data_IF_922003331800
#
_entry.id   IF_922003331800
#
_cell.length_a   1.000
_cell.length_b   1.000
_cell.length_c   1.000
_cell.angle_alpha   90.00
_cell.angle_beta   90.00
_cell.angle_gamma   90.00
#
_symmetry.space_group_name_H-M   'P 1'
#
loop_
_entity.id
_entity.type
_entity.pdbx_description
1 polymer ?
#
# COMPACT_ATOMS: atom_id res chain seq x y z
N UNK A 1 -18.29 11.86 16.39
CA UNK A 1 -19.18 13.12 16.35
C UNK A 1 -20.01 12.95 14.47
N UNK A 2 -19.29 12.59 13.26
CA UNK A 2 -19.64 12.77 12.26
C UNK A 2 -20.48 11.29 12.37
N UNK A 3 -19.90 10.25 12.40
CA UNK A 3 -20.87 9.11 12.39
C UNK A 3 -22.33 8.93 13.28
N UNK A 4 -22.09 9.35 14.44
CA UNK A 4 -23.01 9.28 15.01
C UNK A 4 -24.52 10.55 14.34
N UNK A 5 -23.90 12.01 13.90
CA UNK A 5 -24.87 12.21 13.29
C UNK A 5 -25.27 11.81 11.75
N UNK A 6 -24.59 11.24 10.80
CA UNK A 6 -25.16 10.05 9.89
C UNK A 6 -26.10 9.14 10.07
N UNK A 7 -25.65 8.32 11.53
CA UNK A 7 -26.80 7.41 12.26
C UNK A 7 -28.39 8.04 12.35
N UNK A 8 -28.17 8.97 13.23
CA UNK A 8 -29.40 9.74 13.56
C UNK A 8 -29.93 10.38 12.22
N UNK A 9 -29.41 10.69 11.12
CA UNK A 9 -30.03 10.93 10.04
C UNK A 9 -31.17 9.80 9.46
N UNK A 10 -30.02 8.63 9.70
CA UNK A 10 -30.90 7.51 8.75
C UNK A 10 -31.46 7.06 9.66
N UNK A 11 -31.82 7.37 11.21
CA UNK A 11 -33.08 6.52 11.86
C UNK A 11 -34.06 8.13 11.95
N UNK A 12 -33.86 9.11 11.15
CA UNK A 12 -34.90 10.49 11.21
C UNK A 12 -35.64 10.68 9.99
N UNK A 13 -34.85 9.85 8.64
CA UNK A 13 -35.01 9.99 7.75
C UNK A 13 -35.76 8.87 6.95
N UNK A 14 -34.79 6.93 7.55
CA UNK A 14 -34.59 5.84 6.61
C UNK A 14 -34.07 5.90 6.03
N UNK A 15 -32.90 6.70 5.14
CA UNK A 15 -32.04 7.07 4.42
C UNK A 15 -30.60 7.81 4.93
N UNK A 16 -29.61 6.74 4.28
CA UNK A 16 -28.55 7.56 4.69
C UNK A 16 -28.20 9.00 3.69
N UNK A 17 -27.54 10.00 4.62
CA UNK A 17 -27.20 11.30 4.05
C UNK A 17 -26.90 11.70 2.85
N UNK A 18 -25.72 10.74 2.02
CA UNK A 18 -25.56 10.47 1.08
C UNK A 18 -25.74 9.00 0.54
N UNK A 19 -25.80 8.74 -1.09
CA UNK A 19 -25.75 7.60 -1.53
C UNK A 19 -25.23 7.67 -3.08
N UNK A 20 -24.48 6.72 -3.22
CA UNK A 20 -23.82 6.62 -4.94
C UNK A 20 -23.43 5.17 -5.14
N UNK A 21 -23.51 4.75 -6.43
CA UNK A 21 -23.35 3.27 -7.29
C UNK A 21 -21.85 2.74 -6.20
N UNK A 22 -21.26 3.68 -5.95
CA UNK A 22 -19.77 3.11 -5.30
C UNK A 22 -19.51 4.16 -4.48
N UNK A 23 -18.40 3.27 -3.62
CA UNK A 23 -17.97 3.56 -2.54
C UNK A 23 -17.18 5.01 -2.54
N UNK A 24 -16.39 5.13 -3.58
CA UNK A 24 -15.58 6.79 -3.94
C UNK A 24 -16.59 7.60 -4.31
N UNK A 25 -17.31 7.32 -5.00
CA UNK A 25 -18.29 8.53 -5.03
C UNK A 25 -19.10 8.83 -3.78
N UNK A 26 -19.30 8.13 -3.28
CA UNK A 26 -19.90 8.07 -1.52
C UNK A 26 -19.12 8.92 -0.96
N UNK A 27 -18.15 8.57 -0.80
CA UNK A 27 -16.94 9.68 -0.06
C UNK A 27 -16.69 11.29 -0.65
N UNK A 28 -16.99 11.48 -1.83
CA UNK A 28 -16.84 12.08 -2.49
C UNK A 28 -18.03 13.45 -2.56
N UNK A 29 -18.83 12.41 -2.18
CA UNK A 29 -20.07 13.25 -1.99
C UNK A 29 -20.10 13.64 -0.39
N UNK A 30 -19.41 13.11 0.73
CA UNK A 30 -19.17 13.34 1.57
C UNK A 30 -18.04 14.34 2.03
N UNK A 31 -17.23 14.80 1.24
CA UNK A 31 -16.24 15.85 1.42
C UNK A 31 -16.93 17.19 1.05
N UNK A 32 -17.55 17.03 -0.71
CA UNK A 32 -17.84 18.15 -0.90
C UNK A 32 -19.09 18.74 -0.80
N UNK A 33 -19.70 17.67 -0.58
CA UNK A 33 -21.65 18.28 -1.21
C UNK A 33 -22.42 18.33 0.63
N UNK A 34 -23.32 19.61 0.66
CA UNK A 34 -23.57 19.78 1.78
C UNK A 34 -24.91 19.04 1.52
N UNK A 35 -25.03 18.86 2.92
CA UNK A 35 -25.84 17.61 3.65
C UNK A 35 -27.64 18.19 3.28
N UNK A 36 -28.30 17.39 2.73
CA UNK A 36 -29.68 17.95 3.11
C UNK A 36 -30.59 17.99 4.54
N UNK A 37 -31.11 18.45 4.59
CA UNK A 37 -31.96 19.36 5.74
C UNK A 37 -33.14 17.68 5.61
N UNK A 38 -32.98 16.80 7.13
CA UNK A 38 -34.28 15.53 7.17
C UNK A 38 -35.42 15.88 7.49
N UNK A 39 -35.52 17.48 7.00
CA UNK A 39 -36.86 18.08 7.21
C UNK A 39 -37.64 17.90 6.15
N UNK A 40 -36.93 17.59 4.67
CA UNK A 40 -37.13 17.97 3.53
C UNK A 40 -38.10 16.78 2.82
N UNK A 41 -37.06 15.66 3.83
CA UNK A 41 -37.46 14.13 3.40
C UNK A 41 -38.77 13.54 4.74
N UNK A 42 -38.83 14.30 5.87
CA UNK A 42 -39.95 13.91 6.68
C UNK A 42 -39.94 15.23 7.56
N UNK A 43 -41.10 15.92 6.98
CA UNK A 43 -41.70 16.80 7.95
C UNK A 43 -41.67 16.93 9.45
N UNK A 44 -41.88 15.49 9.62
CA UNK A 44 -42.93 15.29 11.00
C UNK A 44 -41.23 15.61 11.88
N UNK A 45 -40.04 16.03 11.73
CA UNK A 45 -38.76 15.59 12.39
C UNK A 45 -39.11 17.14 13.10
N UNK A 46 -38.56 17.26 14.46
CA UNK A 46 -38.07 18.39 15.39
C UNK A 46 -37.27 19.07 14.71
N UNK A 47 -37.52 20.48 14.58
CA UNK A 47 -36.04 21.99 14.10
C UNK A 47 -35.51 21.03 15.04
N UNK A 48 -35.50 21.01 16.38
CA UNK A 48 -33.97 20.71 17.47
C UNK A 48 -33.10 19.18 17.03
N UNK A 49 -33.95 18.49 16.31
CA UNK A 49 -33.13 17.38 16.30
C UNK A 49 -32.48 17.54 14.77
N UNK A 50 -33.01 18.18 14.52
CA UNK A 50 -32.33 18.74 13.33
C UNK A 50 -31.26 19.40 12.95
N UNK A 51 -31.51 20.30 14.12
CA UNK A 51 -30.22 21.27 14.38
C UNK A 51 -28.86 20.46 14.72
N UNK A 52 -29.28 19.70 15.48
CA UNK A 52 -28.73 18.37 16.44
C UNK A 52 -27.63 17.47 15.09
N UNK A 53 -28.84 17.06 14.50
CA UNK A 53 -28.26 16.44 13.20
C UNK A 53 -27.35 17.08 11.96
N UNK A 54 -28.01 17.97 11.81
CA UNK A 54 -26.75 19.09 11.02
C UNK A 54 -25.49 19.58 11.28
N UNK A 55 -25.59 19.66 12.72
CA UNK A 55 -23.89 20.23 13.44
C UNK A 55 -23.26 19.29 13.47
N UNK A 56 -23.53 17.94 13.86
CA UNK A 56 -23.00 16.87 13.87
C UNK A 56 -22.47 16.23 12.42
N UNK A 57 -22.78 16.61 11.27
CA UNK A 57 -22.41 16.42 9.94
C UNK A 57 -21.72 17.34 9.13
N UNK A 58 -21.65 18.33 10.07
CA UNK A 58 -20.54 19.83 9.63
C UNK A 58 -19.63 19.13 8.94
N UNK A 59 -18.90 19.98 8.05
CA UNK A 59 -17.69 19.55 7.06
C UNK A 59 -16.45 20.00 7.72
N UNK A 60 -16.66 21.05 8.71
CA UNK A 60 -15.59 21.52 9.75
C UNK A 60 -15.46 20.90 10.72
N UNK A 61 -13.99 20.57 11.56
CA UNK A 61 -13.97 19.86 12.82
C UNK A 61 -14.51 20.38 13.56
N UNK A 62 -13.70 21.74 14.00
CA UNK A 62 -13.84 22.80 14.97
C UNK A 62 -15.46 23.33 14.91
N UNK A 63 -16.31 23.30 13.88
CA UNK A 63 -17.93 23.55 14.36
C UNK A 63 -18.74 22.38 14.50
N UNK A 64 -18.27 20.99 14.50
CA UNK A 64 -19.11 19.96 14.97
C UNK A 64 -18.98 19.96 16.81
N UNK A 65 -19.81 19.29 17.52
CA UNK A 65 -19.75 19.01 19.28
C UNK A 65 -18.58 18.61 19.39
N UNK A 66 -18.14 19.02 20.27
CA UNK A 66 -16.67 18.79 20.63
C UNK A 66 -17.03 17.09 21.24
N UNK A 67 -17.63 16.69 21.62
CA UNK A 67 -18.31 15.23 22.66
C UNK A 67 -19.64 14.76 22.45
N UNK A 68 -19.77 13.80 22.80
CA UNK A 68 -21.23 13.06 22.70
C UNK A 68 -21.36 13.51 23.76
N UNK A 69 -21.06 13.80 25.17
CA UNK A 69 -21.91 14.69 26.51
C UNK A 69 -22.53 15.60 25.80
N UNK A 70 -22.24 16.64 24.91
CA UNK A 70 -23.01 18.02 24.85
C UNK A 70 -23.90 17.54 24.26
N UNK A 71 -23.92 16.58 23.40
CA UNK A 71 -25.11 16.60 21.98
C UNK A 71 -26.35 15.53 22.86
N UNK A 72 -25.79 14.76 24.52
CA UNK A 72 -26.85 14.25 25.28
C UNK A 72 -27.81 15.56 25.92
N UNK A 73 -26.61 16.25 26.38
CA UNK A 73 -27.16 17.07 27.08
C UNK A 73 -28.35 18.27 26.76
N UNK A 74 -28.49 18.55 25.08
CA UNK A 74 -28.99 18.84 24.20
C UNK A 74 -30.19 18.07 24.10
N UNK A 75 -29.72 16.99 23.71
CA UNK A 75 -31.04 15.61 23.66
C UNK A 75 -32.02 15.55 24.53
N UNK A 76 -31.56 15.67 25.72
CA UNK A 76 -31.90 15.13 27.03
C UNK A 76 -33.06 16.28 27.65
N UNK A 77 -33.04 17.19 26.93
CA UNK A 77 -33.81 18.42 26.89
C UNK A 77 -34.87 18.22 26.29
N UNK A 78 -34.80 17.65 24.87
CA UNK A 78 -36.04 17.04 24.20
C UNK A 78 -36.72 15.89 24.22
N UNK A 79 -36.36 15.27 25.15
CA UNK A 79 -37.45 14.15 25.72
C UNK A 79 -38.82 14.76 26.20
N UNK A 80 -40.00 14.73 25.92
CA UNK A 80 -41.11 14.63 25.99
C UNK A 80 -41.18 14.52 27.74
N UNK A 81 -41.46 15.52 28.17
CA UNK A 81 -41.76 15.85 29.73
C UNK A 81 -42.92 14.66 30.18
N UNK A 82 -42.37 13.70 30.32
CA UNK A 82 -43.45 12.59 30.52
C UNK A 82 -44.25 12.47 31.56
N UNK A 83 -45.47 12.65 31.23
CA UNK A 83 -46.04 13.12 32.47
C UNK A 83 -45.88 12.68 33.92
N UNK A 84 -45.57 13.47 34.53
CA UNK A 84 -45.53 12.86 35.79
C UNK A 84 -46.21 11.76 36.43
N UNK A 85 -46.30 10.58 36.54
CA UNK A 85 -46.84 9.62 36.88
C UNK A 85 -46.07 9.76 38.11
N UNK A 86 -46.52 10.87 39.62
CA UNK A 86 -45.94 10.24 40.91
C UNK A 86 -45.66 9.06 41.26
N UNK A 87 -45.06 9.11 42.15
CA UNK A 87 -44.60 7.91 43.10
C UNK A 87 -45.87 6.80 43.08
N UNK A 88 -46.01 5.32 41.85
CA UNK A 88 -46.72 4.32 42.88
C UNK A 88 -46.18 3.97 43.99
N UNK A 89 -47.42 4.63 44.73
CA UNK A 89 -47.62 3.75 46.34
C UNK A 89 -47.39 2.42 46.66
N UNK A 90 -47.03 1.61 46.74
CA UNK A 90 -46.36 0.57 46.90
C UNK A 90 -47.55 -0.17 48.13
N UNK A 91 -48.33 -0.92 47.85
CA UNK A 91 -49.20 -1.40 48.63
C UNK A 91 -48.66 -2.39 49.63
N UNK A 92 -48.06 -1.79 50.61
CA UNK A 92 -47.43 -3.19 51.35
C UNK A 92 -48.46 -4.07 52.14
N UNK A 93 -49.53 -3.80 51.54
CA UNK A 93 -50.62 -4.76 52.26
C UNK A 93 -50.80 -6.40 51.39
N UNK A 94 -51.06 -5.58 50.03
CA UNK A 94 -50.84 -7.12 49.01
C UNK A 94 -49.71 -8.15 49.46
N UNK A 95 -48.80 -8.15 49.39
CA UNK A 95 -47.60 -8.73 49.89
C UNK A 95 -47.83 -9.78 50.60
N UNK A 96 -48.30 -8.99 51.84
CA UNK A 96 -48.59 -9.62 53.83
C UNK A 96 -49.67 -10.62 53.21
N UNK A 97 -50.57 -10.58 52.72
CA UNK A 97 -51.90 -10.98 52.23
C UNK A 97 -52.07 -12.46 51.11
N UNK A 98 -50.27 -12.30 50.45
CA UNK A 98 -49.73 -14.03 49.57
C UNK A 98 -48.99 -14.57 50.81
N UNK A 99 -48.03 -13.97 51.47
CA UNK A 99 -47.27 -14.56 52.23
C UNK A 99 -48.38 -15.57 52.71
N UNK A 100 -49.12 -15.18 53.42
CA UNK A 100 -50.16 -15.62 54.39
C UNK A 100 -50.90 -16.68 54.13
N UNK A 101 -50.87 -17.11 52.79
CA UNK A 101 -51.99 -17.87 51.93
C UNK A 101 -51.23 -18.95 51.05
N UNK A 102 -49.82 -18.70 50.94
CA UNK A 102 -48.90 -19.78 50.24
C UNK A 102 -47.16 -19.54 50.65
N UNK A 103 -47.33 -20.04 51.89
CA UNK A 103 -45.69 -20.14 52.55
C UNK A 103 -44.70 -20.38 52.04
N UNK A 104 -44.93 -21.54 51.37
CA UNK A 104 -43.81 -22.61 50.65
C UNK A 104 -43.16 -21.68 49.27
N UNK A 105 -44.22 -20.78 48.59
CA UNK A 105 -44.25 -21.02 47.00
C UNK A 105 -43.48 -19.18 47.77
N UNK A 106 -43.54 -18.06 48.40
CA UNK A 106 -42.47 -16.96 49.08
C UNK A 106 -41.57 -17.81 49.09
N UNK A 107 -41.62 -18.91 50.04
CA UNK A 107 -40.16 -19.22 50.83
C UNK A 107 -39.22 -20.04 49.07
N UNK A 108 -39.85 -20.48 48.56
CA UNK A 108 -39.17 -21.08 46.98
C UNK A 108 -38.71 -19.81 46.32
N UNK A 109 -39.50 -18.70 46.29
CA UNK A 109 -39.03 -17.48 45.14
C UNK A 109 -38.19 -16.67 45.72
N UNK A 110 -37.39 -16.67 47.19
CA UNK A 110 -37.25 -16.12 48.15
C UNK A 110 -35.57 -16.59 47.85
N UNK A 111 -35.64 -18.12 47.98
CA UNK A 111 -34.15 -18.83 47.38
C UNK A 111 -34.04 -18.47 46.19
N UNK A 112 -34.50 -19.02 45.34
CA UNK A 112 -34.18 -18.42 43.64
C UNK A 112 -33.68 -17.25 43.48
N UNK A 113 -34.37 -15.88 44.34
CA UNK A 113 -33.97 -14.87 44.02
C UNK A 113 -32.46 -14.46 44.74
N UNK A 114 -32.32 -15.08 46.03
CA UNK A 114 -30.72 -15.61 46.64
C UNK A 114 -29.94 -15.78 45.74
N UNK A 115 -30.08 -17.00 45.04
CA UNK A 115 -29.26 -17.63 44.55
C UNK A 115 -28.88 -16.89 43.03
N UNK A 116 -29.96 -16.51 42.29
CA UNK A 116 -29.75 -15.24 41.30
C UNK A 116 -28.63 -14.09 41.73
N UNK A 117 -29.07 -13.82 42.60
CA UNK A 117 -28.29 -12.45 43.27
C UNK A 117 -26.41 -12.97 43.68
N UNK A 118 -26.52 -14.65 43.76
CA UNK A 118 -25.26 -14.83 43.94
C UNK A 118 -24.47 -15.59 43.07
N UNK A 119 -25.32 -16.15 41.84
CA UNK A 119 -24.76 -16.03 40.14
C UNK A 119 -24.39 -14.49 39.77
N UNK A 120 -24.88 -13.55 39.95
CA UNK A 120 -24.78 -12.20 39.43
C UNK A 120 -23.14 -11.57 40.50
N UNK A 121 -23.75 -11.88 41.60
CA UNK A 121 -21.93 -11.57 42.00
C UNK A 121 -20.95 -12.03 41.76
N UNK A 122 -21.19 -13.59 41.69
CA UNK A 122 -19.56 -14.59 40.86
C UNK A 122 -19.41 -14.04 39.70
N UNK A 123 -20.24 -13.84 39.06
CA UNK A 123 -20.46 -13.58 37.69
C UNK A 123 -19.34 -12.17 37.26
N UNK A 124 -19.25 -11.31 38.47
CA UNK A 124 -19.24 -10.11 38.59
C UNK A 124 -17.50 -10.18 38.91
N UNK A 125 -17.19 -10.92 40.09
CA UNK A 125 -16.32 -10.75 40.43
C UNK A 125 -15.16 -11.94 39.54
N UNK A 126 -15.73 -12.91 38.74
CA UNK A 126 -14.98 -13.30 37.81
C UNK A 126 -14.71 -12.89 36.47
N UNK A 127 -15.14 -11.63 36.02
CA UNK A 127 -15.11 -10.32 35.00
C UNK A 127 -14.29 -9.77 35.42
N UNK A 128 -13.99 -9.52 36.66
CA UNK A 128 -12.81 -8.38 37.13
C UNK A 128 -11.71 -8.88 37.09
N UNK A 129 -11.30 -10.25 37.76
CA UNK A 129 -10.33 -11.68 37.59
C UNK A 129 -9.83 -11.60 36.12
N UNK A 130 -11.24 -11.87 35.28
CA UNK A 130 -10.35 -11.66 33.80
C UNK A 130 -9.90 -10.38 33.58
N UNK A 131 -10.86 -9.28 33.42
CA UNK A 131 -10.33 -7.78 33.24
C UNK A 131 -8.49 -7.53 33.84
N UNK A 132 -8.64 -7.99 34.76
CA UNK A 132 -7.01 -7.98 35.63
C UNK A 132 -5.91 -8.75 34.96
N UNK A 133 -6.56 -10.13 34.68
CA UNK A 133 -5.52 -10.83 33.71
C UNK A 133 -5.31 -10.51 32.48
N UNK A 134 -6.24 -10.06 31.63
CA UNK A 134 -5.95 -9.26 30.21
C UNK A 134 -5.80 -8.44 30.39
N UNK A 135 -5.36 -7.39 31.19
CA UNK A 135 -4.72 -6.45 31.39
C UNK A 135 -2.81 -6.39 31.20
N UNK A 136 -2.63 -7.86 32.14
CA UNK A 136 -1.68 -8.40 32.48
C UNK A 136 -0.74 -8.72 31.15
N UNK A 137 -1.48 -9.81 30.47
CA UNK A 137 -1.24 -10.63 29.60
C UNK A 137 -1.25 -9.27 28.13
N UNK A 138 -1.72 -8.30 27.72
CA UNK A 138 -1.53 -7.22 26.89
C UNK A 138 -0.72 -6.65 27.58
N UNK A 139 -0.22 -5.82 28.75
CA UNK A 139 0.84 -5.15 29.11
C UNK A 139 2.57 -6.27 28.76
N UNK A 140 2.32 -7.47 28.91
CA UNK A 140 3.21 -8.40 28.36
C UNK A 140 3.22 -8.34 26.93
N UNK A 141 2.56 -8.69 25.95
CA UNK A 141 2.25 -8.31 24.59
C UNK A 141 2.99 -7.46 24.20
N UNK A 142 2.61 -5.93 25.12
CA UNK A 142 3.29 -5.03 24.47
C UNK A 142 4.66 -4.97 24.77
N UNK A 143 5.34 -5.06 25.76
CA UNK A 143 6.56 -5.40 26.39
C UNK A 143 7.64 -6.33 24.93
N UNK A 144 6.97 -7.19 24.52
CA UNK A 144 7.31 -8.49 23.73
C UNK A 144 7.29 -7.83 22.17
N UNK A 145 6.44 -7.18 21.72
CA UNK A 145 6.38 -6.52 20.94
C UNK A 145 7.00 -5.18 20.35
N UNK A 146 7.51 -4.91 21.36
CA UNK A 146 8.26 -3.34 21.60
C UNK A 146 9.46 -4.21 21.67
N UNK A 147 10.19 -5.68 22.30
CA UNK A 147 11.45 -5.85 22.23
C UNK A 147 11.86 -6.59 20.51
N UNK A 148 10.95 -7.06 19.98
CA UNK A 148 10.53 -7.91 19.02
C UNK A 148 10.66 -6.22 17.73
N UNK A 149 10.36 -5.63 17.72
CA UNK A 149 10.58 -4.02 17.18
C UNK A 149 12.10 -3.58 16.82
N UNK A 150 12.49 -3.89 18.31
CA UNK A 150 13.67 -3.41 18.75
C UNK A 150 14.45 -4.14 17.66
N UNK A 151 14.69 -5.22 18.00
CA UNK A 151 15.88 -6.40 17.94
C UNK A 151 15.68 -6.38 15.77
N UNK A 152 14.37 -6.37 15.68
CA UNK A 152 14.11 -6.29 14.15
C UNK A 152 14.92 -4.64 13.32
N UNK A 153 14.85 -3.75 14.02
CA UNK A 153 14.93 -2.76 13.32
C UNK A 153 16.69 -3.09 13.62
N UNK A 154 17.20 -3.17 14.73
CA UNK A 154 18.51 -3.14 14.94
C UNK A 154 19.42 -3.52 14.37
N UNK A 155 18.70 -5.02 13.35
CA UNK A 155 19.04 -5.72 12.26
C UNK A 155 19.20 -5.56 11.33
N UNK A 156 17.77 -4.66 10.98
CA UNK A 156 17.99 -3.70 9.26
C UNK A 156 18.93 -2.73 9.57
N UNK A 157 19.57 -2.47 10.64
CA UNK A 157 20.26 -0.99 10.42
C UNK A 157 21.76 -1.43 10.00
N UNK A 158 22.28 -3.05 10.80
CA UNK A 158 23.16 -3.89 10.94
C UNK A 158 23.70 -3.90 9.18
N UNK A 159 22.47 -4.75 8.73
CA UNK A 159 22.37 -5.06 7.34
C UNK A 159 22.60 -3.87 6.57
N UNK A 160 21.95 -2.89 6.75
CA UNK A 160 22.23 -1.65 6.06
C UNK A 160 23.48 -0.91 6.41
N UNK A 161 24.24 -1.03 7.11
CA UNK A 161 25.60 -0.97 7.72
C UNK A 161 26.88 -1.67 6.82
N UNK A 162 26.74 -3.17 6.78
CA UNK A 162 27.12 -3.59 5.98
C UNK A 162 26.86 -3.35 4.52
N UNK A 163 25.78 -3.76 4.23
CA UNK A 163 25.67 -2.98 2.60
C UNK A 163 26.06 -1.82 2.21
N UNK A 164 26.60 -1.03 3.02
CA UNK A 164 26.83 0.34 2.74
C UNK A 164 28.25 0.74 3.19
N UNK A 165 28.96 -0.56 3.60
CA UNK A 165 30.35 -0.93 3.71
C UNK A 165 30.78 -1.34 2.66
N UNK A 166 30.46 -2.37 1.85
CA UNK A 166 30.32 -3.26 1.00
C UNK A 166 30.23 -2.40 -0.45
N UNK A 167 29.67 -1.35 -0.54
CA UNK A 167 29.30 -0.91 -1.83
C UNK A 167 30.30 0.20 -1.64
N UNK A 168 30.89 0.72 -0.73
CA UNK A 168 32.24 1.73 -0.40
C UNK A 168 33.17 1.07 -0.74
N UNK A 169 33.47 0.03 -0.79
CA UNK A 169 34.31 -0.60 -1.01
C UNK A 169 34.72 -1.40 -2.72
N UNK A 170 33.44 -1.28 -3.21
CA UNK A 170 33.44 -1.37 -4.19
C UNK A 170 33.76 -0.35 -5.22
N UNK A 171 33.08 0.83 -4.67
CA UNK A 171 33.27 2.45 -5.68
C UNK A 171 34.77 2.91 -5.13
N UNK A 172 35.58 2.26 -3.96
CA UNK A 172 36.85 3.17 -3.95
C UNK A 172 37.64 2.11 -4.99
N UNK A 173 37.49 0.62 -5.18
CA UNK A 173 37.56 -0.56 -6.18
C UNK A 173 37.94 -0.17 -7.80
N UNK A 174 36.39 0.37 -8.10
CA UNK A 174 36.16 0.86 -9.65
C UNK A 174 37.48 2.00 -9.90
N UNK A 175 37.11 3.22 -8.41
CA UNK A 175 37.97 4.53 -8.57
C UNK A 175 39.06 4.03 -8.93
N UNK A 176 39.72 3.25 -8.56
CA UNK A 176 41.10 3.23 -8.39
C UNK A 176 41.62 2.31 -9.72
N UNK A 177 40.44 1.52 -10.32
CA UNK A 177 41.30 1.01 -11.52
C UNK A 177 40.85 1.78 -12.60
N UNK A 178 39.84 2.77 -12.58
CA UNK A 178 39.93 4.27 -13.15
C UNK A 178 40.98 4.59 -13.21
N UNK A 179 41.53 5.12 -12.22
CA UNK A 179 43.17 5.75 -12.39
C UNK A 179 44.33 5.33 -12.66
N UNK A 180 44.31 3.97 -12.32
CA UNK A 180 45.36 3.25 -13.03
C UNK A 180 45.61 2.73 -14.43
N UNK A 181 43.91 2.78 -15.25
CA UNK A 181 43.71 2.61 -16.54
C UNK A 181 44.32 4.12 -16.81
N UNK A 182 43.97 4.98 -16.33
CA UNK A 182 44.10 6.97 -16.71
C UNK A 182 45.73 6.61 -17.11
N UNK A 183 46.67 6.24 -16.25
CA UNK A 183 47.95 6.41 -15.90
C UNK A 183 48.69 5.08 -16.73
N UNK A 184 47.98 4.41 -17.47
CA UNK A 184 48.32 3.69 -18.71
C UNK A 184 49.01 2.32 -18.20
N UNK A 185 48.67 2.15 -16.53
CA UNK A 185 49.37 0.70 -15.85
C UNK A 185 48.28 -0.43 -16.72
N UNK A 186 49.14 -1.70 -16.09
CA UNK A 186 48.34 -3.24 -16.70
C UNK A 186 47.75 -3.80 -15.93
N UNK A 187 48.17 -3.85 -14.50
CA UNK A 187 47.34 -4.66 -13.42
C UNK A 187 46.00 -4.30 -12.92
N UNK A 188 45.57 -3.12 -13.61
CA UNK A 188 44.04 -2.59 -13.41
C UNK A 188 42.45 -3.83 -13.54
N UNK A 189 43.22 -4.67 -14.74
CA UNK A 189 42.13 -5.93 -14.17
C UNK A 189 41.82 -6.56 -13.30
N UNK A 190 43.28 -6.83 -12.64
CA UNK A 190 42.85 -7.80 -11.63
C UNK A 190 42.05 -7.20 -10.01
N UNK A 191 41.39 -5.59 -9.89
CA UNK A 191 40.85 -4.70 -9.33
C UNK A 191 39.32 -5.13 -9.68
N UNK A 192 38.80 -5.01 -10.88
CA UNK A 192 37.53 -5.82 -11.66
C UNK A 192 37.33 -7.10 -11.57
N UNK A 193 38.09 -7.76 -11.53
CA UNK A 193 37.91 -9.40 -11.45
C UNK A 193 37.72 -9.70 -10.06
N UNK A 194 38.41 -9.24 -9.43
CA UNK A 194 37.98 -9.32 -7.57
C UNK A 194 36.17 -8.60 -7.14
N UNK A 195 35.45 -8.07 -7.64
CA UNK A 195 34.68 -7.04 -8.00
C UNK A 195 33.45 -7.96 -7.46
N UNK A 196 32.64 -8.05 -6.56
CA UNK A 196 31.03 -9.24 -6.54
C UNK A 196 30.21 -8.93 -7.54
N UNK A 197 29.66 -10.11 -7.97
CA UNK A 197 28.98 -9.68 -8.92
C UNK A 197 28.01 -9.33 -9.21
N UNK A 198 26.94 -8.90 -7.59
CA UNK A 198 26.13 -7.91 -7.09
C UNK A 198 26.06 -6.61 -7.50
N UNK A 199 27.15 -6.26 -7.36
CA UNK A 199 27.37 -4.25 -7.55
C UNK A 199 28.42 -4.30 -8.97
N UNK A 200 28.21 -5.03 -9.94
CA UNK A 200 28.98 -4.70 -11.35
C UNK A 200 27.90 -4.06 -11.92
N UNK A 201 28.00 -2.65 -11.97
CA UNK A 201 26.83 -1.58 -12.58
C UNK A 201 27.78 -1.32 -13.77
N UNK A 202 27.45 0.09 -14.00
CA UNK A 202 28.08 0.57 -15.62
C UNK A 202 29.29 1.07 -15.42
N UNK A 203 29.91 1.23 -14.63
CA UNK A 203 31.17 1.55 -14.49
C UNK A 203 32.10 0.45 -14.47
N UNK A 204 31.79 -0.73 -13.96
CA UNK A 204 32.58 -1.74 -14.00
C UNK A 204 32.03 -2.44 -15.70
N UNK A 205 31.50 -2.36 -16.49
CA UNK A 205 30.95 -2.54 -17.74
C UNK A 205 32.00 -1.70 -18.44
N UNK A 206 31.96 -0.37 -18.09
CA UNK A 206 32.64 0.37 -19.13
C UNK A 206 34.40 0.08 -18.66
N UNK A 207 34.57 0.12 -17.63
CA UNK A 207 36.08 -0.37 -17.82
C UNK A 207 36.26 -1.77 -18.03
N UNK A 208 35.66 -2.82 -18.00
CA UNK A 208 35.85 -4.45 -18.60
C UNK A 208 35.26 -3.82 -20.04
N UNK A 209 34.91 -3.13 -20.81
CA UNK A 209 34.46 -2.87 -21.93
C UNK A 209 36.05 -2.33 -22.92
N UNK A 210 36.41 -1.58 -21.97
CA UNK A 210 38.16 -0.96 -22.41
C UNK A 210 39.17 -1.83 -22.17
N UNK A 211 39.08 -2.90 -21.75
CA UNK A 211 39.85 -3.96 -21.20
C UNK A 211 39.98 -4.77 -22.75
N UNK A 212 38.91 -5.08 -23.63
CA UNK A 212 38.84 -5.45 -24.90
C UNK A 212 39.02 -4.73 -26.00
N UNK A 213 39.72 -4.81 -26.49
CA UNK A 213 40.14 -4.34 -28.00
C UNK A 213 39.22 -3.73 -29.00
N UNK A 214 38.70 -2.71 -29.07
CA UNK A 214 38.71 -2.35 -30.02
C UNK A 214 38.16 -3.04 -31.61
N UNK A 215 37.90 -4.33 -31.66
CA UNK A 215 38.14 -4.71 -33.07
C UNK A 215 37.69 -3.59 -33.98
N UNK A 216 38.09 -2.59 -34.59
CA UNK A 216 38.25 -1.90 -35.78
C UNK A 216 38.26 -2.88 -36.82
N UNK A 217 36.40 -3.49 -37.21
CA UNK A 217 36.29 -4.53 -38.36
C UNK A 217 36.49 -3.70 -39.36
N UNK A 218 37.72 -4.09 -40.49
CA UNK A 218 38.04 -3.21 -41.67
C UNK A 218 37.11 -4.28 -42.65
N UNK A 219 35.97 -3.74 -42.73
CA UNK A 219 35.06 -3.87 -43.82
C UNK A 219 35.51 -3.75 -45.51
N UNK A 220 36.31 -4.50 -45.69
CA UNK A 220 36.68 -4.43 -47.54
C UNK A 220 35.92 -4.72 -48.58
N UNK A 221 35.36 -3.19 -49.19
CA UNK A 221 34.27 -3.37 -50.23
C UNK A 221 35.26 -2.53 -51.06
N UNK A 222 35.41 -2.44 -52.17
CA UNK A 222 36.14 -2.25 -53.55
C UNK A 222 35.68 -0.60 -53.76
N UNK A 223 34.67 -0.10 -53.60
CA UNK A 223 33.97 1.17 -53.36
C UNK A 223 33.28 1.66 -52.34
N UNK A 224 32.22 2.55 -52.45
CA UNK A 224 31.60 3.29 -51.66
C UNK A 224 30.41 2.11 -50.74
N UNK A 225 30.51 2.30 -49.61
CA UNK A 225 29.29 1.57 -48.79
C UNK A 225 28.19 2.73 -48.94
N UNK A 226 27.05 2.09 -49.01
CA UNK A 226 25.72 3.05 -48.96
C UNK A 226 24.94 2.88 -48.07
N UNK A 227 25.47 1.64 -47.32
CA UNK A 227 24.37 1.42 -46.48
C UNK A 227 25.03 -0.11 -44.86
N UNK A 228 24.18 0.06 -43.54
CA UNK A 228 24.82 -0.76 -43.21
C UNK A 228 24.01 -1.33 -42.37
N UNK A 229 23.94 -2.63 -41.58
CA UNK A 229 22.70 -3.31 -40.30
C UNK A 229 23.25 -4.04 -39.74
N UNK A 230 22.66 -3.56 -38.43
CA UNK A 230 23.08 -4.69 -37.10
C UNK A 230 22.13 -6.23 -37.34
N UNK A 231 22.33 -7.49 -37.12
CA UNK A 231 21.88 -8.48 -36.62
C UNK A 231 21.04 -8.24 -35.29
N UNK A 232 19.89 -8.28 -35.43
CA UNK A 232 19.23 -8.27 -33.92
C UNK A 232 20.04 -9.16 -32.54
N UNK A 233 20.33 -10.41 -33.03
CA UNK A 233 21.21 -11.25 -32.10
C UNK A 233 22.93 -10.86 -31.37
N UNK A 234 22.91 -10.04 -32.60
CA UNK A 234 24.41 -9.02 -32.68
C UNK A 234 25.62 -10.33 -33.24
N UNK A 235 25.64 -11.26 -33.74
CA UNK A 235 26.02 -12.13 -34.76
C UNK A 235 26.85 -11.82 -36.07
N UNK A 236 25.95 -10.56 -36.65
CA UNK A 236 26.08 -10.30 -37.81
C UNK A 236 26.11 -9.11 -37.86
N UNK A 237 27.14 -8.55 -38.77
CA UNK A 237 26.71 -7.07 -39.19
C UNK A 237 27.04 -7.27 -41.25
N UNK A 238 25.52 -6.65 -41.74
CA UNK A 238 25.29 -6.52 -43.30
C UNK A 238 25.92 -5.12 -43.53
N UNK A 239 26.72 -4.95 -45.11
CA UNK A 239 26.99 -3.86 -45.46
C UNK A 239 26.82 -4.30 -46.72
N UNK A 240 26.70 -3.09 -47.44
CA UNK A 240 26.13 -2.76 -48.55
C UNK A 240 27.11 -1.89 -49.28
N UNK A 241 27.75 -2.34 -50.65
CA UNK A 241 28.60 -1.52 -51.39
C UNK A 241 29.12 -2.35 -52.92
N UNK A 242 29.45 -1.56 -53.64
CA UNK A 242 29.24 -1.85 -55.05
C UNK A 242 28.30 -2.44 -55.74
N UNK A 243 27.16 -2.47 -55.25
CA UNK A 243 26.30 -3.55 -55.78
C UNK A 243 26.33 -4.75 -54.95
N UNK A 244 26.90 -5.10 -54.05
CA UNK A 244 26.54 -6.22 -53.50
C UNK A 244 26.73 -5.93 -51.85
N UNK A 245 26.12 -7.06 -51.67
CA UNK A 245 25.57 -7.11 -49.97
C UNK A 245 26.34 -8.22 -49.53
N UNK A 246 27.43 -7.99 -48.58
CA UNK A 246 28.49 -8.88 -47.58
C UNK A 246 27.89 -8.58 -46.51
N UNK A 247 27.77 -10.37 -46.19
CA UNK A 247 27.45 -10.18 -44.38
C UNK A 247 28.55 -10.94 -43.57
N UNK A 248 29.26 -10.49 -42.47
CA UNK A 248 30.26 -10.50 -41.84
C UNK A 248 30.07 -10.67 -40.40
N UNK A 249 30.91 -11.44 -39.57
CA UNK A 249 30.34 -12.04 -38.36
C UNK A 249 31.25 -10.82 -37.30
N UNK A 250 30.59 -10.30 -36.57
CA UNK A 250 30.94 -9.13 -35.58
C UNK A 250 31.47 -9.96 -34.67
N UNK A 251 31.93 -11.15 -34.07
CA UNK A 251 32.74 -11.81 -33.15
C UNK A 251 34.11 -11.55 -34.16
N UNK A 252 34.45 -12.15 -35.13
CA UNK A 252 35.80 -12.23 -35.51
C UNK A 252 36.51 -11.65 -36.98
N UNK A 253 34.81 -10.39 -37.37
CA UNK A 253 35.48 -9.19 -38.31
C UNK A 253 35.70 -10.09 -39.74
N UNK A 254 35.26 -11.56 -40.00
CA UNK A 254 35.70 -12.25 -41.32
C UNK A 254 34.36 -12.12 -41.97
N UNK A 255 34.58 -11.86 -42.94
CA UNK A 255 33.43 -12.16 -44.55
C UNK A 255 32.94 -13.51 -44.21
N UNK A 256 31.15 -13.26 -44.32
CA UNK A 256 30.92 -14.72 -44.18
C UNK A 256 30.66 -15.26 -45.98
N UNK A 257 31.10 -16.09 -46.34
CA UNK A 257 31.07 -16.40 -47.76
C UNK A 257 28.92 -16.51 -47.77
N UNK A 258 28.89 -15.66 -47.95
CA UNK A 258 27.06 -15.47 -48.36
C UNK A 258 27.21 -13.66 -49.32
N UNK A 259 27.73 -13.58 -50.19
CA UNK A 259 27.52 -11.87 -50.85
C UNK A 259 26.08 -12.10 -52.26
N UNK A 260 25.23 -11.57 -51.73
CA UNK A 260 24.35 -11.22 -52.41
C UNK A 260 24.69 -10.30 -53.41
N UNK A 261 24.60 -10.46 -54.95
CA UNK A 261 24.90 -9.45 -56.12
C UNK A 261 23.44 -8.86 -56.35
N UNK A 262 23.30 -7.68 -56.37
CA UNK A 262 22.43 -6.82 -56.19
C UNK A 262 22.22 -6.23 -57.90
N UNK A 263 23.40 -5.94 -58.12
CA UNK A 263 23.91 -5.18 -59.71
C UNK A 263 23.59 -3.81 -59.56
N UNK A 264 22.60 -3.18 -58.89
CA UNK A 264 22.18 -1.99 -59.02
C UNK A 264 22.79 -1.38 -57.01
N UNK A 265 22.54 -0.09 -56.90
CA UNK A 265 22.99 1.03 -55.95
C UNK A 265 22.47 0.36 -54.60
N UNK A 266 22.21 -0.37 -53.52
CA UNK A 266 21.62 -0.67 -52.46
C UNK A 266 21.37 0.55 -51.85
N UNK A 267 20.57 1.43 -51.31
CA UNK A 267 20.28 2.39 -50.55
C UNK A 267 20.36 2.58 -48.77
N UNK A 268 19.63 1.26 -48.96
CA UNK A 268 18.84 0.94 -47.46
C UNK A 268 18.98 -0.72 -47.42
N UNK A 269 19.61 -1.05 -45.91
CA UNK A 269 19.64 -2.30 -44.95
C UNK A 269 18.96 -2.00 -44.28
N UNK A 270 18.03 -3.40 -43.81
CA UNK A 270 17.68 -3.07 -42.82
C UNK A 270 17.02 -5.31 -42.13
N UNK A 271 17.91 -5.48 -41.23
CA UNK A 271 17.36 -6.55 -40.42
C UNK A 271 15.93 -6.78 -40.13
N UNK A 272 15.08 -7.88 -40.19
CA UNK A 272 13.83 -7.86 -39.66
C UNK A 272 14.21 -7.79 -38.35
N UNK A 273 13.44 -7.56 -37.10
CA UNK A 273 13.79 -7.81 -35.81
C UNK A 273 13.50 -9.33 -35.10
N UNK A 274 13.07 -10.17 -35.95
CA UNK A 274 12.39 -11.28 -35.03
C UNK A 274 12.54 -12.38 -35.82
N UNK A 275 13.22 -12.14 -37.45
CA UNK A 275 13.23 -13.47 -38.40
C UNK A 275 14.54 -12.89 -39.02
N UNK A 276 15.25 -14.30 -39.36
CA UNK A 276 16.52 -14.09 -40.05
C UNK A 276 16.24 -13.53 -41.46
N UNK A 277 16.11 -12.64 -42.07
CA UNK A 277 15.41 -12.06 -42.96
C UNK A 277 15.80 -10.36 -42.92
N UNK A 278 16.81 -10.69 -44.32
CA UNK A 278 17.23 -8.98 -44.83
C UNK A 278 16.82 -8.65 -45.80
N UNK A 279 16.15 -7.16 -45.58
CA UNK A 279 15.18 -6.38 -46.49
C UNK A 279 16.06 -5.25 -46.90
N UNK A 280 16.27 -5.44 -48.26
CA UNK A 280 17.19 -4.79 -49.11
C UNK A 280 15.90 -3.98 -49.88
N UNK A 281 16.69 -2.37 -50.07
CA UNK A 281 16.07 -1.81 -50.95
C UNK A 281 17.14 -0.68 -51.90
N UNK A 282 16.90 -0.98 -52.95
CA UNK A 282 17.80 -0.38 -54.16
C UNK A 282 16.80 0.37 -54.83
N UNK A 283 17.39 1.45 -55.90
CA UNK A 283 16.96 2.29 -56.87
C UNK A 283 16.91 2.00 -58.32
#
# INVERSE_FOLDING_TARGET
MYGLGAVLYALLTGEPPFRADTALATLWQVMERPVRSPRLANTRVPADLETICLKCLEKEPGRRYPSALEVRGRSGALAPRGTDCGPARRSRGAAWYLVRRYPLVTGLSAVTALALVATVVTLALSNSQIAAKNASIAAKESETTHALEQEWSAREDEQRTRERERHLFYLARVALAGRLWANNQVNWTHWLDECPPEYRHLEWAFLNALRRPHYTLNLKHGGQVYAMAYSPDGRYIASAGDGAVKLWDARTGEPVPCTVDHGDLVTCLAFHPTEPLLVMAGS
#
